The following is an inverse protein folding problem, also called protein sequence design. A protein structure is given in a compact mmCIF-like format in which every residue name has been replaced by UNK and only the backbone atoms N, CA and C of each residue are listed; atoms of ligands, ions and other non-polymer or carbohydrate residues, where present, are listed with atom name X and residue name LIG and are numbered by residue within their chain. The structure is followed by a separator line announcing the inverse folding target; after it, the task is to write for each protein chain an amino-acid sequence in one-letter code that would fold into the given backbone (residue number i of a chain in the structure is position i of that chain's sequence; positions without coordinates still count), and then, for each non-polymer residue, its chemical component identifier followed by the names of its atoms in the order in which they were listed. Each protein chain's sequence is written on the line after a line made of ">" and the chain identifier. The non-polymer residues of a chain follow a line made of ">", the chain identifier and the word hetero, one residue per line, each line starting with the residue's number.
data_IF_381128480255
#
_entry.id   IF_381128480255
#
_cell.length_a   1.000
_cell.length_b   1.000
_cell.length_c   1.000
_cell.angle_alpha   90.00
_cell.angle_beta   90.00
_cell.angle_gamma   90.00
#
_symmetry.space_group_name_H-M   'P 1'
#
loop_
_entity.id
_entity.type
_entity.pdbx_description
1 polymer ?
#
# COMPACT_ATOMS: atom_id res chain seq x y z
N UNK A 1 -1.85 11.21 -13.54
CA UNK A 1 -2.57 12.14 -12.97
C UNK A 1 -1.97 13.68 -13.37
N UNK A 2 -1.94 14.85 -13.40
CA UNK A 2 -1.14 15.95 -13.83
C UNK A 2 -1.63 16.31 -12.42
N UNK A 3 -0.91 17.14 -11.36
CA UNK A 3 -1.31 18.19 -10.19
C UNK A 3 -1.17 19.23 -11.30
N UNK A 4 -2.20 20.10 -10.83
CA UNK A 4 -2.80 21.98 -11.45
C UNK A 4 -2.84 22.53 -10.24
N UNK A 5 -2.53 23.46 -10.35
CA UNK A 5 -2.88 24.67 -9.90
C UNK A 5 -4.58 24.98 -9.98
N UNK A 6 -4.92 26.11 -9.27
CA UNK A 6 -6.14 26.48 -9.31
C UNK A 6 -6.28 27.37 -10.64
N UNK A 7 -5.17 27.73 -11.77
CA UNK A 7 -5.29 28.02 -13.14
C UNK A 7 -4.87 27.93 -13.88
N UNK A 8 -4.99 26.31 -13.65
CA UNK A 8 -4.72 25.07 -14.64
C UNK A 8 -3.06 24.98 -14.79
N UNK A 9 -2.49 25.58 -14.64
CA UNK A 9 -0.77 25.53 -14.34
C UNK A 9 -0.43 24.13 -13.27
N UNK A 10 0.64 23.79 -14.52
CA UNK A 10 1.05 22.28 -13.89
C UNK A 10 2.44 22.67 -12.02
N UNK A 11 1.85 21.42 -11.70
CA UNK A 11 2.21 22.06 -10.48
C UNK A 11 4.13 21.28 -10.80
N UNK A 12 5.00 22.48 -10.21
CA UNK A 12 6.08 22.25 -10.17
C UNK A 12 6.85 20.87 -9.54
N UNK A 13 6.11 19.44 -9.80
CA UNK A 13 6.67 18.55 -9.29
C UNK A 13 7.21 17.37 -10.40
N UNK A 14 8.10 16.93 -9.69
CA UNK A 14 9.05 15.88 -11.51
C UNK A 14 8.03 14.43 -10.93
N UNK A 15 7.32 14.33 -9.97
CA UNK A 15 7.13 13.05 -9.65
C UNK A 15 5.62 12.72 -10.09
N UNK A 16 4.87 14.05 -9.85
CA UNK A 16 3.44 14.27 -10.01
C UNK A 16 2.33 13.14 -10.93
N UNK A 17 3.05 13.38 -12.47
CA UNK A 17 2.43 12.95 -13.37
C UNK A 17 2.65 11.30 -13.33
N UNK A 18 3.79 10.85 -12.73
CA UNK A 18 3.97 8.92 -12.55
C UNK A 18 3.33 8.60 -11.24
N UNK A 19 2.75 9.27 -10.16
CA UNK A 19 2.45 8.38 -9.93
C UNK A 19 0.88 8.14 -9.45
N UNK A 20 1.23 6.36 -10.03
CA UNK A 20 -0.10 5.61 -10.23
C UNK A 20 -0.83 5.65 -8.76
N UNK A 21 -0.24 4.96 -7.76
CA UNK A 21 -1.10 4.83 -6.29
C UNK A 21 -1.80 5.64 -6.40
N UNK A 22 -2.49 6.73 -6.69
CA UNK A 22 -3.26 8.34 -6.81
C UNK A 22 -4.61 7.54 -7.60
N UNK A 23 -4.44 6.43 -8.54
CA UNK A 23 -5.47 6.02 -9.52
C UNK A 23 -6.58 5.70 -8.32
N UNK A 24 -6.36 4.50 -7.63
CA UNK A 24 -7.47 3.77 -6.94
C UNK A 24 -8.25 4.56 -6.14
N UNK A 25 -7.55 6.02 -5.94
CA UNK A 25 -8.57 6.74 -4.74
C UNK A 25 -9.91 7.62 -5.12
N UNK A 26 -10.16 7.25 -6.28
CA UNK A 26 -11.48 7.58 -6.94
C UNK A 26 -12.32 6.92 -6.31
N UNK A 27 -12.28 5.16 -6.43
CA UNK A 27 -12.89 4.08 -6.00
C UNK A 27 -12.84 3.95 -4.67
N UNK A 28 -11.78 3.91 -3.96
CA UNK A 28 -11.72 4.26 -2.50
C UNK A 28 -12.60 5.33 -1.50
N UNK A 29 -12.70 6.66 -2.59
CA UNK A 29 -13.68 7.79 -1.79
C UNK A 29 -15.08 7.62 -2.07
N UNK A 30 -15.44 7.00 -3.41
CA UNK A 30 -16.69 6.47 -4.08
C UNK A 30 -17.49 5.14 -2.93
N UNK A 31 -16.58 4.14 -2.43
CA UNK A 31 -16.84 3.45 -1.53
C UNK A 31 -17.03 4.01 -0.03
N UNK A 32 -16.37 5.07 0.26
CA UNK A 32 -16.73 5.18 1.44
C UNK A 32 -17.73 6.38 1.53
N UNK A 33 -18.03 7.56 0.52
CA UNK A 33 -19.31 7.51 0.19
C UNK A 33 -20.98 6.80 0.18
N UNK A 34 -20.59 5.30 -0.47
CA UNK A 34 -21.66 4.69 -0.64
C UNK A 34 -21.80 4.15 0.99
N UNK A 35 -20.96 3.91 1.69
CA UNK A 35 -21.00 3.26 2.86
C UNK A 35 -21.78 3.97 4.09
N UNK A 36 -21.06 5.72 3.88
CA UNK A 36 -22.40 6.46 4.77
C UNK A 36 -23.56 6.55 4.43
N UNK A 37 -23.90 6.06 3.02
CA UNK A 37 -25.30 6.11 2.12
C UNK A 37 -25.26 5.52 1.09
N UNK A 38 -25.77 4.52 1.91
CA UNK A 38 -26.08 3.17 1.28
C UNK A 38 -26.94 3.14 -0.43
N UNK A 39 -26.85 4.08 -1.15
CA UNK A 39 -28.16 4.19 -1.93
C UNK A 39 -27.97 3.88 -3.16
N UNK A 40 -29.19 3.57 -4.34
CA UNK A 40 -28.98 3.29 -5.81
C UNK A 40 -28.81 4.85 -6.72
N UNK A 41 -28.85 5.92 -5.40
CA UNK A 41 -28.69 7.11 -5.98
C UNK A 41 -26.90 7.73 -5.79
N UNK A 42 -26.31 7.18 -4.52
CA UNK A 42 -24.84 7.14 -4.75
C UNK A 42 -24.14 6.21 -5.65
N UNK A 43 -24.97 4.92 -6.31
CA UNK A 43 -24.95 4.44 -6.70
C UNK A 43 -24.49 5.00 -8.60
N UNK A 44 -25.88 5.45 -9.24
CA UNK A 44 -25.94 6.08 -9.71
C UNK A 44 -24.85 7.31 -10.07
N UNK A 45 -24.65 7.85 -9.46
CA UNK A 45 -23.49 9.20 -8.94
C UNK A 45 -22.42 9.19 -9.62
N UNK A 46 -21.68 7.56 -8.99
CA UNK A 46 -20.20 7.48 -8.77
C UNK A 46 -19.70 6.70 -9.65
N UNK A 47 -20.83 5.52 -10.00
CA UNK A 47 -20.64 4.29 -10.43
C UNK A 47 -19.99 4.20 -12.21
N UNK A 48 -20.24 5.41 -12.82
CA UNK A 48 -19.50 5.73 -14.03
C UNK A 48 -18.16 5.83 -14.03
N UNK A 49 -17.27 6.77 -12.93
CA UNK A 49 -16.14 7.09 -12.50
C UNK A 49 -15.28 5.39 -12.08
N UNK A 50 -16.36 5.16 -11.12
CA UNK A 50 -15.38 3.68 -10.84
C UNK A 50 -15.18 2.79 -12.22
N UNK A 51 -16.66 2.39 -12.46
CA UNK A 51 -15.95 1.59 -13.56
C UNK A 51 -14.79 2.08 -14.45
N UNK A 52 -14.71 3.43 -15.00
CA UNK A 52 -13.86 4.21 -16.00
C UNK A 52 -12.32 4.43 -15.62
N UNK A 53 -12.03 4.10 -14.03
CA UNK A 53 -11.40 4.27 -13.06
C UNK A 53 -11.14 2.77 -13.02
N UNK A 54 -11.87 1.81 -13.21
CA UNK A 54 -10.93 0.35 -12.90
C UNK A 54 -10.91 -0.57 -14.31
N UNK A 55 -11.28 0.24 -15.51
CA UNK A 55 -10.83 0.07 -16.83
C UNK A 55 -9.68 0.42 -16.85
N UNK A 56 -9.04 1.71 -16.46
CA UNK A 56 -7.71 2.16 -16.85
C UNK A 56 -6.90 1.59 -16.18
N UNK A 57 -7.24 0.79 -14.50
CA UNK A 57 -6.38 -0.21 -13.69
C UNK A 57 -6.37 -1.28 -14.58
N UNK A 58 -7.29 -1.67 -14.80
CA UNK A 58 -6.68 -3.13 -15.75
C UNK A 58 -6.10 -3.01 -16.99
N UNK A 59 -6.29 -2.01 -18.05
CA UNK A 59 -5.08 -1.96 -19.24
C UNK A 59 -3.73 -1.51 -18.52
N UNK A 60 -3.78 -0.80 -17.69
CA UNK A 60 -2.22 -0.32 -16.95
C UNK A 60 -1.36 -1.40 -16.17
N UNK A 61 -1.92 -2.95 -15.83
CA UNK A 61 -1.14 -3.59 -15.36
C UNK A 61 -0.35 -4.42 -16.77
N UNK A 62 0.84 -4.71 -16.57
CA UNK A 62 1.68 -5.54 -17.32
C UNK A 62 1.23 -6.97 -17.21
N UNK A 63 1.64 -7.75 -18.08
CA UNK A 63 2.06 -9.32 -17.63
C UNK A 63 3.07 -9.93 -18.04
N UNK A 64 3.56 -11.17 -17.41
CA UNK A 64 4.55 -12.11 -17.86
C UNK A 64 4.10 -13.99 -17.51
N UNK A 65 4.84 -14.83 -17.76
CA UNK A 65 4.28 -15.94 -17.69
C UNK A 65 5.41 -16.61 -16.76
N UNK A 66 4.75 -17.36 -15.58
CA UNK A 66 5.76 -18.15 -14.60
C UNK A 66 5.43 -19.40 -15.06
N UNK A 67 6.98 -20.45 -15.43
CA UNK A 67 6.67 -21.45 -15.41
C UNK A 67 6.85 -22.44 -14.20
N UNK A 68 5.44 -23.04 -13.97
CA UNK A 68 5.02 -23.57 -12.37
C UNK A 68 5.91 -25.02 -12.52
N UNK A 69 6.38 -25.29 -13.37
CA UNK A 69 7.07 -27.03 -13.41
C UNK A 69 7.42 -27.22 -12.07
N UNK A 70 8.08 -28.34 -11.23
CA UNK A 70 8.71 -28.33 -10.18
C UNK A 70 9.61 -28.94 -10.90
N UNK A 71 11.14 -29.18 -10.05
CA UNK A 71 11.61 -30.14 -10.31
C UNK A 71 12.07 -31.18 -10.40
N UNK A 72 11.31 -32.79 -11.06
CA UNK A 72 11.83 -33.88 -11.11
C UNK A 72 13.08 -34.10 -10.27
N UNK A 73 12.49 -35.30 -9.78
CA UNK A 73 13.84 -36.12 -8.63
C UNK A 73 15.01 -36.72 -9.56
N UNK A 74 14.92 -36.63 -11.31
CA UNK A 74 15.78 -36.53 -12.45
C UNK A 74 16.69 -35.75 -12.76
N UNK A 75 16.23 -34.61 -12.55
CA UNK A 75 17.00 -33.38 -13.25
C UNK A 75 16.12 -32.76 -14.27
N UNK A 76 14.98 -33.80 -15.21
CA UNK A 76 14.51 -33.53 -16.06
C UNK A 76 12.65 -32.62 -15.74
N UNK A 77 12.61 -31.33 -16.00
CA UNK A 77 11.58 -30.68 -15.58
C UNK A 77 10.27 -30.99 -16.25
N UNK A 78 9.35 -31.50 -16.00
CA UNK A 78 8.04 -31.41 -16.61
C UNK A 78 7.62 -30.59 -16.78
N UNK A 79 7.30 -30.24 -17.79
CA UNK A 79 6.35 -28.48 -18.59
C UNK A 79 4.75 -28.72 -17.79
N UNK A 80 4.91 -27.86 -16.54
CA UNK A 80 3.69 -27.33 -16.49
C UNK A 80 3.38 -26.11 -16.95
N UNK A 81 1.87 -26.06 -17.41
CA UNK A 81 1.28 -24.84 -18.04
C UNK A 81 1.83 -23.39 -17.54
N UNK A 82 2.18 -22.37 -18.45
CA UNK A 82 3.17 -21.71 -18.11
C UNK A 82 1.88 -20.51 -17.15
N UNK A 83 1.79 -20.23 -16.39
CA UNK A 83 0.90 -19.27 -15.32
C UNK A 83 1.29 -17.83 -15.50
N UNK A 84 0.23 -17.15 -15.91
CA UNK A 84 0.20 -15.95 -16.20
C UNK A 84 0.31 -14.93 -14.73
N UNK A 85 1.14 -14.05 -14.56
CA UNK A 85 1.26 -13.18 -13.74
C UNK A 85 0.95 -11.64 -13.91
N UNK A 86 0.16 -10.66 -13.76
CA UNK A 86 0.08 -9.19 -13.43
C UNK A 86 1.16 -8.87 -12.15
N UNK A 87 1.47 -7.41 -13.18
CA UNK A 87 2.44 -7.00 -12.38
C UNK A 87 2.38 -5.46 -13.02
N UNK A 88 3.09 -4.45 -11.47
CA UNK A 88 3.45 -3.00 -12.01
C UNK A 88 4.64 -2.34 -12.40
N UNK A 89 4.16 -1.62 -13.13
CA UNK A 89 5.95 -0.75 -13.48
C UNK A 89 5.37 0.26 -13.99
N UNK A 90 7.02 0.93 -13.98
CA UNK A 90 7.13 2.32 -14.63
C UNK A 90 6.67 3.52 -14.19
N UNK A 91 6.52 3.34 -12.79
CA UNK A 91 5.42 4.80 -12.35
C UNK A 91 6.61 5.05 -11.15
N UNK A 92 6.16 6.47 -10.72
CA UNK A 92 6.76 6.47 -9.30
C UNK A 92 6.17 6.01 -8.21
N UNK A 93 6.80 5.64 -6.88
CA UNK A 93 6.19 4.28 -5.82
C UNK A 93 5.56 5.44 -5.09
N UNK A 94 4.52 5.68 -3.73
CA UNK A 94 4.15 6.27 -2.66
C UNK A 94 5.64 7.26 -1.86
N UNK A 95 6.80 5.91 -1.95
CA UNK A 95 8.18 6.41 -2.04
C UNK A 95 8.58 7.00 -2.54
N UNK A 96 8.77 8.42 -3.17
CA UNK A 96 9.23 9.16 -4.07
C UNK A 96 10.94 9.44 -4.36
N UNK A 97 11.71 9.11 -3.28
CA UNK A 97 13.01 8.96 -3.32
C UNK A 97 13.27 7.45 -4.10
N UNK A 98 12.46 6.75 -4.25
CA UNK A 98 12.94 5.07 -5.05
C UNK A 98 12.47 6.17 -6.88
N UNK A 99 13.39 6.22 -7.29
CA UNK A 99 13.36 6.37 -9.05
C UNK A 99 12.62 4.79 -9.54
N UNK A 100 11.91 5.34 -10.68
CA UNK A 100 11.14 4.85 -11.37
C UNK A 100 11.73 3.12 -11.82
N UNK A 101 13.14 3.00 -11.19
CA UNK A 101 13.43 1.54 -11.91
C UNK A 101 13.88 0.86 -10.75
N UNK A 102 13.42 0.99 -9.57
CA UNK A 102 13.03 0.52 -8.10
C UNK A 102 11.71 0.69 -7.71
N UNK A 103 10.51 1.27 -8.82
CA UNK A 103 9.21 0.88 -8.91
C UNK A 103 8.27 0.11 -9.30
N UNK A 104 8.80 -0.86 -8.96
CA UNK A 104 8.16 -2.48 -9.46
C UNK A 104 7.49 -2.90 -8.71
N UNK A 105 6.41 -3.55 -8.59
CA UNK A 105 5.65 -4.13 -7.81
C UNK A 105 5.86 -3.82 -6.45
N UNK A 106 5.70 -2.39 -6.08
CA UNK A 106 5.16 -1.27 -4.85
C UNK A 106 4.01 -2.19 -4.28
N UNK A 107 4.83 -2.76 -2.49
CA UNK A 107 3.52 -3.49 -1.96
C UNK A 107 2.21 -2.48 -1.79
N UNK A 108 2.34 -1.14 -1.67
CA UNK A 108 1.12 -0.41 -0.91
C UNK A 108 0.02 -0.57 -2.57
N UNK A 109 0.76 -0.16 -3.76
CA UNK A 109 0.66 -0.14 -5.27
C UNK A 109 -0.09 -1.47 -5.71
N UNK A 110 0.23 -2.66 -5.15
CA UNK A 110 0.03 -4.16 -5.54
C UNK A 110 -1.69 -4.07 -4.67
N UNK A 111 -1.49 -3.60 -3.18
CA UNK A 111 -2.14 -4.21 -2.90
C UNK A 111 -3.60 -2.81 -2.75
N UNK A 112 -3.35 -2.00 -3.45
CA UNK A 112 -4.70 -0.60 -3.38
C UNK A 112 -5.21 -1.45 -5.37
N UNK A 113 -4.41 -1.83 -6.25
CA UNK A 113 -4.75 -2.43 -7.12
C UNK A 113 -5.60 -3.49 -6.94
N UNK A 114 -5.50 -4.59 -6.33
CA UNK A 114 -6.43 -5.41 -6.11
C UNK A 114 -7.57 -4.95 -5.04
N UNK A 115 -7.40 -4.04 -4.34
CA UNK A 115 -8.54 -3.60 -3.87
C UNK A 115 -9.67 -2.89 -4.82
N UNK A 116 -9.02 -1.52 -5.54
CA UNK A 116 -9.63 -0.86 -6.86
C UNK A 116 -10.60 -1.87 -7.41
N UNK A 117 -9.99 -2.98 -8.25
CA UNK A 117 -10.69 -3.67 -8.85
C UNK A 117 -11.65 -4.38 -8.29
N UNK A 118 -11.17 -5.38 -7.15
CA UNK A 118 -12.39 -5.71 -6.26
C UNK A 118 -13.45 -5.12 -5.94
N UNK A 119 -13.09 -4.06 -5.84
CA UNK A 119 -14.68 -3.04 -5.16
C UNK A 119 -15.34 -2.44 -6.48
N UNK A 120 -14.13 -2.07 -7.81
CA UNK A 120 -15.30 -1.60 -8.52
C UNK A 120 -16.00 -3.16 -9.05
N UNK A 121 -15.63 -4.48 -8.84
CA UNK A 121 -16.79 -5.40 -9.15
C UNK A 121 -17.92 -5.38 -8.43
N UNK A 122 -17.51 -4.98 -7.05
CA UNK A 122 -18.99 -4.94 -6.00
C UNK A 122 -19.40 -4.24 -6.36
N UNK A 123 -19.12 -2.78 -7.23
CA UNK A 123 -20.29 -1.85 -7.57
C UNK A 123 -20.88 -2.42 -8.26
N UNK A 124 -20.67 -2.83 -9.70
CA UNK A 124 -21.26 -3.59 -10.38
C UNK A 124 -22.31 -4.30 -10.50
N UNK A 125 -22.29 -5.77 -9.15
CA UNK A 125 -23.06 -6.17 -8.65
C UNK A 125 -23.97 -5.54 -7.63
N UNK A 126 -23.46 -4.66 -7.31
CA UNK A 126 -24.80 -3.63 -6.26
C UNK A 126 -25.53 -2.91 -7.53
N UNK A 127 -25.51 -2.72 -8.67
CA UNK A 127 -25.88 -1.98 -9.27
C UNK A 127 -26.81 -2.61 -10.26
N UNK A 128 -26.72 -4.40 -10.28
CA UNK A 128 -27.67 -5.50 -11.32
C UNK A 128 -26.72 -5.98 -11.91
N UNK A 129 -25.63 -5.77 -12.26
CA UNK A 129 -24.13 -5.59 -13.86
C UNK A 129 -23.70 -7.09 -12.95
N UNK A 130 -23.16 -7.99 -14.13
CA UNK A 130 -22.14 -9.28 -13.53
C UNK A 130 -20.93 -8.91 -13.42
N UNK A 131 -20.22 -9.46 -12.91
CA UNK A 131 -18.81 -9.01 -12.81
C UNK A 131 -17.71 -9.07 -14.28
N UNK A 132 -16.83 -8.25 -14.15
CA UNK A 132 -15.68 -7.95 -14.64
C UNK A 132 -15.27 -9.43 -14.80
N UNK A 133 -14.94 -11.06 -15.80
CA UNK A 133 -14.11 -11.33 -15.40
C UNK A 133 -12.38 -11.27 -15.37
N UNK A 134 -12.29 -10.10 -16.62
CA UNK A 134 -11.08 -10.30 -16.27
C UNK A 134 -10.26 -9.42 -15.20
N UNK A 135 -11.13 -8.31 -14.80
CA UNK A 135 -10.87 -7.62 -13.45
C UNK A 135 -10.37 -8.63 -12.28
N UNK A 136 -11.57 -9.86 -12.39
CA UNK A 136 -11.22 -10.80 -11.36
C UNK A 136 -9.52 -12.22 -11.87
N UNK A 137 -9.88 -12.20 -12.84
CA UNK A 137 -8.59 -12.49 -13.49
C UNK A 137 -6.93 -11.87 -13.06
N UNK A 138 -6.93 -10.72 -13.11
CA UNK A 138 -6.12 -9.68 -12.95
C UNK A 138 -5.96 -9.62 -11.28
N UNK A 139 -6.83 -9.59 -10.24
CA UNK A 139 -6.66 -9.71 -8.93
C UNK A 139 -6.49 -11.10 -8.66
N UNK A 140 -6.80 -12.40 -8.80
CA UNK A 140 -6.13 -13.56 -8.53
C UNK A 140 -5.03 -13.99 -8.87
N UNK A 141 -4.03 -13.33 -10.33
CA UNK A 141 -3.00 -13.16 -10.60
C UNK A 141 -2.13 -12.48 -10.44
N UNK A 142 -2.57 -11.22 -9.90
CA UNK A 142 -1.57 -10.35 -9.32
C UNK A 142 -0.40 -11.13 -8.65
N UNK A 143 0.90 -10.22 -8.83
CA UNK A 143 2.34 -10.44 -8.32
C UNK A 143 1.78 -10.52 -6.88
N UNK A 144 2.15 -10.98 -5.59
CA UNK A 144 2.44 -10.46 -4.42
C UNK A 144 3.71 -9.95 -3.81
N UNK A 145 3.25 -9.43 -3.03
CA UNK A 145 4.68 -7.66 -2.09
C UNK A 145 6.12 -8.69 -2.44
N UNK A 146 6.84 -7.75 -2.87
CA UNK A 146 8.22 -8.33 -2.93
C UNK A 146 8.25 -8.73 -1.14
N UNK A 147 9.53 -9.95 -1.16
CA UNK A 147 9.95 -9.94 0.37
C UNK A 147 11.81 -10.25 0.35
N UNK A 148 12.13 -9.56 1.38
CA UNK A 148 13.76 -9.84 1.40
C UNK A 148 13.70 -11.83 1.98
N UNK A 149 14.77 -12.59 2.33
CA UNK A 149 15.22 -13.60 2.63
C UNK A 149 14.51 -13.88 3.76
N UNK A 150 14.58 -12.51 4.51
CA UNK A 150 14.50 -12.35 6.31
C UNK A 150 12.74 -11.91 6.39
N UNK A 151 11.95 -12.40 5.65
CA UNK A 151 10.32 -11.83 5.34
C UNK A 151 9.96 -10.21 5.54
N UNK A 152 11.24 -9.42 5.28
CA UNK A 152 10.93 -7.68 5.45
C UNK A 152 10.12 -7.40 3.92
N UNK A 153 9.15 -7.19 4.00
CA UNK A 153 8.41 -6.26 2.51
C UNK A 153 9.32 -5.69 2.41
N UNK A 154 9.63 -5.74 0.97
CA UNK A 154 10.43 -4.68 0.13
C UNK A 154 9.48 -3.51 -0.12
N UNK A 155 10.32 -2.22 -0.49
CA UNK A 155 9.62 -0.93 -1.31
C UNK A 155 9.43 -1.12 -2.21
N UNK A 156 9.94 -1.60 -3.16
CA UNK A 156 9.77 -2.64 -4.19
C UNK A 156 11.00 -3.54 -4.99
N UNK A 157 10.82 -3.57 -6.37
CA UNK A 157 11.81 -4.60 -7.28
C UNK A 157 12.76 -3.61 -8.14
N UNK A 158 14.10 -3.62 -7.68
CA UNK A 158 15.37 -3.06 -8.63
C UNK A 158 15.31 -3.50 -9.64
N UNK A 159 15.29 -2.85 -11.05
CA UNK A 159 15.09 -3.32 -12.32
C UNK A 159 16.88 -3.61 -12.46
N UNK A 160 16.90 -5.47 -12.78
CA UNK A 160 18.38 -5.93 -13.08
C UNK A 160 18.86 -6.90 -11.94
N UNK A 161 18.32 -6.66 -10.81
CA UNK A 161 18.94 -7.55 -9.78
C UNK A 161 17.95 -8.06 -8.63
N UNK A 162 17.30 -8.53 -8.71
CA UNK A 162 15.64 -9.19 -8.21
C UNK A 162 16.38 -10.84 -7.47
N UNK A 163 17.64 -11.63 -7.87
CA UNK A 163 17.92 -12.43 -7.43
C UNK A 163 17.65 -12.67 -5.89
N UNK A 164 16.58 -13.71 -6.11
CA UNK A 164 16.37 -14.08 -4.47
C UNK A 164 15.66 -13.42 -3.64
N UNK A 165 14.68 -12.81 -4.47
CA UNK A 165 13.22 -12.18 -3.70
C UNK A 165 11.94 -13.23 -3.89
N UNK A 166 11.16 -13.45 -2.73
CA UNK A 166 10.56 -14.81 -3.18
C UNK A 166 9.44 -14.00 -3.76
N UNK A 167 9.58 -13.51 -4.43
CA UNK A 167 8.40 -12.83 -5.52
C UNK A 167 8.64 -12.67 -7.07
N UNK A 168 7.66 -12.39 -7.70
CA UNK A 168 7.35 -12.82 -9.22
C UNK A 168 8.42 -11.17 -9.69
N UNK A 169 9.68 -11.70 -10.20
CA UNK A 169 10.26 -10.66 -11.21
C UNK A 169 10.68 -10.61 -13.03
N UNK A 170 9.10 -9.73 -13.07
CA UNK A 170 9.37 -9.22 -14.56
C UNK A 170 10.35 -9.35 -15.15
N UNK A 171 11.70 -9.24 -14.62
CA UNK A 171 13.30 -8.86 -15.39
C UNK A 171 13.69 -9.44 -15.26
N UNK A 172 13.98 -10.95 -14.18
CA UNK A 172 14.47 -12.15 -14.22
C UNK A 172 14.34 -13.37 -14.97
N UNK A 173 13.50 -13.23 -16.27
CA UNK A 173 13.17 -14.24 -16.91
C UNK A 173 13.84 -14.69 -18.11
N UNK A 174 14.60 -15.18 -18.16
CA UNK A 174 15.40 -15.51 -19.55
C UNK A 174 14.88 -16.49 -20.07
N UNK A 175 14.37 -16.36 -21.66
CA UNK A 175 13.61 -17.21 -22.49
C UNK A 175 12.49 -17.70 -21.99
N UNK A 176 11.37 -16.63 -20.98
CA UNK A 176 9.68 -16.70 -20.59
C UNK A 176 9.98 -17.60 -19.04
N UNK A 177 11.56 -18.02 -18.71
CA UNK A 177 11.16 -18.73 -17.65
C UNK A 177 11.94 -18.10 -16.51
N UNK A 178 10.91 -17.93 -15.37
CA UNK A 178 11.88 -17.58 -13.93
C UNK A 178 12.74 -18.27 -13.59
N UNK A 179 14.15 -17.81 -13.79
CA UNK A 179 15.30 -18.01 -12.79
C UNK A 179 15.18 -18.05 -11.59
N UNK A 180 15.13 -18.58 -11.09
CA UNK A 180 14.99 -18.94 -9.83
C UNK A 180 16.81 -19.05 -9.01
N UNK A 181 17.25 -17.71 -9.53
CA UNK A 181 18.61 -17.35 -9.16
C UNK A 181 18.93 -17.55 -7.62
N UNK A 182 20.00 -18.14 -7.21
CA UNK A 182 20.38 -18.53 -5.95
C UNK A 182 20.91 -17.71 -4.98
N UNK A 183 20.86 -16.03 -5.04
CA UNK A 183 21.59 -14.97 -4.45
C UNK A 183 20.80 -13.64 -3.66
N UNK A 184 19.92 -14.31 -3.06
CA UNK A 184 19.26 -13.25 -2.44
C UNK A 184 19.38 -12.10 -1.93
N UNK A 185 18.88 -11.21 -2.07
CA UNK A 185 18.92 -9.52 -1.39
C UNK A 185 18.56 -9.58 -0.22
N UNK A 186 19.97 -9.35 0.45
CA UNK A 186 20.05 -9.15 2.00
C UNK A 186 19.36 -7.95 2.48
N UNK A 187 18.83 -8.20 3.64
CA UNK A 187 18.19 -7.14 4.27
C UNK A 187 19.17 -6.29 4.11
N UNK A 188 20.56 -5.56 4.53
CA UNK A 188 21.34 -4.77 4.82
C UNK A 188 21.66 -3.89 3.20
N UNK A 189 21.47 -4.63 2.01
CA UNK A 189 21.70 -3.75 0.66
C UNK A 189 20.15 -3.27 0.48
N UNK A 190 19.16 -3.75 1.00
CA UNK A 190 17.66 -3.05 0.30
C UNK A 190 17.72 -2.06 1.21
N UNK A 191 18.18 -1.99 2.62
CA UNK A 191 18.33 -0.74 3.85
C UNK A 191 18.82 0.14 3.37
N UNK A 192 19.94 0.33 2.58
CA UNK A 192 21.08 1.24 2.57
C UNK A 192 20.30 1.77 1.12
N UNK A 193 19.41 1.27 0.41
CA UNK A 193 18.67 1.95 -0.59
C UNK A 193 17.33 2.44 -0.13
N UNK A 194 16.44 2.10 0.31
CA UNK A 194 14.93 2.43 0.62
C UNK A 194 14.25 2.45 2.06
N UNK A 195 15.96 3.08 2.80
CA UNK A 195 15.14 3.46 4.34
C UNK A 195 15.37 4.82 4.44
N UNK A 196 14.65 5.46 3.65
CA UNK A 196 14.73 6.69 3.68
C UNK A 196 13.32 7.55 2.55
N UNK A 197 12.61 8.49 3.36
CA UNK A 197 11.44 8.85 2.67
C UNK A 197 10.15 7.87 3.63
N UNK A 198 9.54 8.02 2.10
CA UNK A 198 8.22 7.15 2.96
C UNK A 198 8.34 5.73 3.55
N UNK A 199 8.20 4.97 4.51
CA UNK A 199 7.91 3.74 4.94
C UNK A 199 6.93 3.10 4.40
N UNK A 200 6.62 3.26 2.60
CA UNK A 200 5.55 3.17 2.06
C UNK A 200 5.10 1.85 2.04
N UNK A 201 6.20 0.74 2.24
CA UNK A 201 5.67 -0.89 2.21
C UNK A 201 4.61 -0.61 3.60
N UNK A 202 4.55 -0.45 4.21
CA UNK A 202 3.73 -0.88 5.43
C UNK A 202 1.94 0.18 4.90
N UNK A 203 2.11 0.83 4.10
CA UNK A 203 0.96 1.07 3.54
C UNK A 203 0.16 -0.29 2.76
N UNK A 204 0.68 -1.35 2.33
CA UNK A 204 0.19 -2.14 1.74
C UNK A 204 -0.75 -3.26 2.70
N UNK A 205 -0.54 -2.78 4.48
CA UNK A 205 -1.40 -3.53 5.17
C UNK A 205 -1.65 -2.88 6.44
N UNK A 206 -1.27 -1.04 6.57
CA UNK A 206 -1.74 -0.27 7.61
C UNK A 206 -2.84 0.51 7.11
N UNK A 207 -2.93 1.35 5.48
CA UNK A 207 -3.95 1.64 5.19
C UNK A 207 -4.92 1.02 4.31
N UNK A 208 -4.90 -0.29 3.83
CA UNK A 208 -5.64 -0.71 3.18
C UNK A 208 -6.54 -1.39 3.99
N UNK A 209 -7.88 -2.31 3.85
CA UNK A 209 -8.04 -3.72 4.11
C UNK A 209 -7.31 -4.68 4.01
N UNK A 210 -6.89 -5.59 4.58
CA UNK A 210 -6.59 -7.09 4.18
C UNK A 210 -6.79 -7.63 2.91
N UNK A 211 -5.30 -7.54 1.94
CA UNK A 211 -4.87 -7.86 0.97
C UNK A 211 -4.87 -9.53 0.46
N UNK A 212 -4.68 -10.55 -0.09
CA UNK A 212 -4.49 -11.48 -0.82
C UNK A 212 -3.09 -11.31 -1.40
N UNK A 213 -2.62 -10.25 -1.88
CA UNK A 213 -1.65 -9.97 -2.18
C UNK A 213 -0.45 -9.53 -1.36
N UNK A 214 -0.90 -9.16 0.48
CA UNK A 214 0.16 -8.83 1.36
C UNK A 214 -0.58 -9.60 2.83
N UNK A 215 -0.69 -10.94 2.50
CA UNK A 215 -1.10 -11.70 3.26
C UNK A 215 -0.53 -12.36 4.88
N UNK A 216 0.49 -12.34 4.45
CA UNK A 216 1.91 -12.50 5.49
C UNK A 216 1.87 -11.85 6.86
N UNK A 217 1.11 -11.85 8.08
CA UNK A 217 0.82 -10.87 9.44
C UNK A 217 2.19 -11.50 10.14
N UNK A 218 3.26 -12.40 9.87
CA UNK A 218 4.76 -12.68 10.43
C UNK A 218 5.29 -11.11 9.88
N UNK A 219 5.51 -11.36 8.33
CA UNK A 219 6.01 -11.07 7.65
C UNK A 219 5.50 -8.91 7.86
N UNK A 220 4.73 -8.62 8.18
CA UNK A 220 4.30 -7.79 8.12
C UNK A 220 4.64 -7.18 9.26
N UNK A 221 4.85 -8.14 10.85
CA UNK A 221 5.07 -7.88 11.54
C UNK A 221 6.77 -7.57 12.06
N UNK A 222 7.33 -7.99 11.49
CA UNK A 222 8.67 -8.46 10.94
C UNK A 222 9.15 -6.86 10.09
N UNK A 223 8.37 -6.60 9.41
CA UNK A 223 8.52 -5.14 8.34
C UNK A 223 8.28 -4.40 9.13
N UNK A 224 7.15 -4.07 10.01
CA UNK A 224 7.14 -2.56 11.07
C UNK A 224 8.51 -2.65 12.31
N UNK A 225 8.89 -4.20 13.01
CA UNK A 225 9.44 -3.81 13.75
C UNK A 225 11.02 -3.45 13.26
N UNK A 226 11.06 -4.20 11.94
CA UNK A 226 12.74 -3.66 11.07
C UNK A 226 12.35 -2.10 10.74
N UNK A 227 11.38 -1.42 10.02
CA UNK A 227 11.08 0.08 10.11
C UNK A 227 11.14 0.57 11.09
N UNK A 228 10.88 0.16 12.73
CA UNK A 228 11.32 1.58 13.78
C UNK A 228 12.55 1.16 13.91
N UNK A 229 13.60 0.02 14.26
CA UNK A 229 14.53 0.18 14.34
C UNK A 229 15.38 0.86 13.24
N UNK A 230 15.05 0.89 12.18
CA UNK A 230 16.29 0.97 11.17
C UNK A 230 16.03 2.33 10.07
N UNK A 231 14.85 3.34 9.97
CA UNK A 231 14.34 3.62 9.18
C UNK A 231 14.52 4.94 9.72
N UNK A 232 14.90 5.84 8.60
CA UNK A 232 15.82 7.21 8.77
C UNK A 232 14.29 8.43 9.17
N UNK A 233 14.01 8.57 10.16
CA UNK A 233 13.00 9.28 10.73
C UNK A 233 13.32 10.96 10.70
N UNK A 234 14.52 11.11 10.07
CA UNK A 234 14.56 12.85 9.94
C UNK A 234 14.37 12.95 7.85
N UNK A 235 14.11 12.18 7.40
CA UNK A 235 14.02 11.86 6.17
C UNK A 235 12.38 11.66 5.89
N UNK A 236 11.65 11.01 6.82
CA UNK A 236 10.30 10.96 6.76
C UNK A 236 9.02 12.21 6.54
N UNK A 237 7.80 12.19 6.41
CA UNK A 237 7.07 13.31 6.65
C UNK A 237 6.05 13.16 7.76
N UNK A 238 5.05 14.35 7.23
CA UNK A 238 4.44 14.01 8.74
C UNK A 238 3.06 13.32 8.98
N UNK A 239 3.09 12.64 7.86
CA UNK A 239 1.98 11.23 7.55
C UNK A 239 2.29 10.60 7.45
N UNK A 240 3.84 10.03 7.44
CA UNK A 240 3.89 8.81 7.41
C UNK A 240 3.96 8.01 8.84
N UNK A 241 4.44 9.21 10.22
CA UNK A 241 3.98 8.58 11.55
C UNK A 241 2.45 8.12 12.20
N UNK A 242 1.25 8.49 11.33
CA UNK A 242 0.29 7.89 11.26
C UNK A 242 -0.29 6.33 10.11
N UNK A 243 0.35 6.69 9.39
CA UNK A 243 0.64 5.59 8.75
C UNK A 243 0.99 3.88 9.42
N UNK A 244 2.51 4.59 9.89
CA UNK A 244 3.00 3.56 11.09
C UNK A 244 2.14 3.17 11.88
N UNK A 245 1.08 4.29 12.66
CA UNK A 245 0.39 3.80 13.65
C UNK A 245 -0.66 3.10 13.24
N UNK A 246 -1.15 3.24 11.97
CA UNK A 246 -2.24 2.15 11.46
C UNK A 246 -1.90 0.76 11.44
N UNK A 247 -0.41 0.52 10.45
CA UNK A 247 -0.19 -0.52 10.35
C UNK A 247 0.52 -1.59 11.54
N UNK A 248 0.75 -0.61 12.44
CA UNK A 248 1.18 -1.46 14.05
C UNK A 248 -0.30 -1.89 14.53
N UNK A 249 -1.59 -0.89 14.76
CA UNK A 249 -2.61 -1.08 14.88
C UNK A 249 -3.11 -2.76 14.87
N UNK A 250 -2.85 -2.14 12.79
CA UNK A 250 -3.44 -3.92 12.45
C UNK A 250 -2.52 -5.09 12.66
N UNK A 251 -1.69 -5.03 12.55
CA UNK A 251 -0.91 -5.96 13.18
C UNK A 251 -1.14 -6.54 14.94
N UNK A 252 -1.86 -5.65 15.26
CA UNK A 252 -1.84 -5.71 17.04
C UNK A 252 -0.87 -5.58 17.85
N UNK A 253 -0.01 -4.39 17.41
CA UNK A 253 1.14 -4.10 17.88
C UNK A 253 0.47 -2.62 18.44
N UNK A 254 -0.26 -2.32 19.60
CA UNK A 254 -0.35 -0.70 20.08
C UNK A 254 0.10 -0.67 21.00
N UNK A 255 1.42 -0.87 21.61
CA UNK A 255 2.74 -0.09 21.79
C UNK A 255 3.11 0.83 20.68
N UNK A 256 3.45 0.35 19.57
CA UNK A 256 4.01 0.30 18.81
C UNK A 256 2.93 1.71 18.02
N UNK A 257 1.99 1.27 18.29
CA UNK A 257 0.80 2.15 17.04
C UNK A 257 1.03 3.63 18.46
N UNK A 258 0.89 3.64 19.65
CA UNK A 258 1.29 4.81 20.19
C UNK A 258 2.39 5.27 20.17
N UNK A 259 3.49 4.88 20.03
CA UNK A 259 5.39 4.73 19.93
C UNK A 259 4.95 5.43 18.81
N UNK A 260 4.76 5.33 17.25
CA UNK A 260 4.69 5.92 16.55
C UNK A 260 4.21 7.34 16.00
N UNK A 261 3.16 7.24 16.90
CA UNK A 261 2.31 8.91 16.80
C UNK A 261 3.36 9.80 17.77
N UNK A 262 4.12 9.03 18.80
CA UNK A 262 4.79 10.11 19.66
C UNK A 262 6.25 10.11 19.65
N UNK A 263 6.77 9.83 18.40
CA UNK A 263 8.42 9.81 18.13
C UNK A 263 8.59 11.50 17.71
N UNK A 264 9.61 11.63 18.48
CA UNK A 264 9.95 12.99 18.71
C UNK A 264 11.15 13.25 17.62
N UNK A 265 10.56 14.27 16.31
CA UNK A 265 11.22 14.58 15.24
C UNK A 265 10.05 15.38 14.56
N UNK A 266 11.11 16.45 13.94
CA UNK A 266 10.63 17.83 13.84
C UNK A 266 9.74 17.91 12.66
N UNK A 267 9.60 16.82 11.97
CA UNK A 267 8.79 15.80 10.47
C UNK A 267 7.22 15.57 11.68
N UNK A 268 7.27 15.20 13.18
CA UNK A 268 6.24 14.81 13.69
C UNK A 268 5.50 15.83 14.51
N UNK A 269 6.41 17.18 14.60
CA UNK A 269 6.37 18.17 15.29
C UNK A 269 4.61 19.04 15.07
N UNK A 270 3.80 19.32 15.51
CA UNK A 270 2.53 20.18 15.59
C UNK A 270 2.28 21.93 16.45
N UNK A 271 2.67 22.49 15.61
CA UNK A 271 2.44 23.93 16.22
C UNK A 271 1.36 24.17 16.93
N UNK A 272 1.50 25.32 17.80
CA UNK A 272 -0.22 25.72 19.09
C UNK A 272 -0.95 25.73 18.52
N UNK A 273 -1.35 26.03 17.15
CA UNK A 273 -2.56 26.30 16.38
C UNK A 273 -2.68 25.20 15.48
N UNK A 274 -2.07 23.73 16.10
CA UNK A 274 -2.50 22.22 15.65
C UNK A 274 -1.94 21.96 14.35
N UNK A 275 -1.74 22.65 13.71
CA UNK A 275 -0.66 22.53 12.15
C UNK A 275 0.52 21.30 12.39
N UNK A 276 0.42 20.42 11.84
CA UNK A 276 1.84 19.88 11.50
C UNK A 276 2.63 20.52 10.52
N UNK A 277 4.29 20.53 11.05
CA UNK A 277 5.16 21.48 10.41
C UNK A 277 6.10 20.64 9.96
N UNK A 278 6.17 20.95 8.71
CA UNK A 278 7.27 20.13 8.00
C UNK A 278 8.24 20.86 7.69
N UNK A 279 8.50 21.56 7.32
CA UNK A 279 10.08 22.42 7.38
C UNK A 279 9.74 24.05 7.24
N UNK A 280 10.64 25.25 8.02
CA UNK A 280 10.75 26.00 8.20
C UNK A 280 10.57 27.01 7.30
N UNK A 281 11.07 26.89 5.55
CA UNK A 281 11.25 27.86 4.77
C UNK A 281 9.95 27.60 3.94
N UNK A 282 9.43 26.56 3.74
CA UNK A 282 7.50 26.21 2.65
C UNK A 282 6.66 25.54 3.27
N UNK A 283 7.41 24.50 3.95
CA UNK A 283 6.28 23.58 4.76
C UNK A 283 5.81 23.61 5.97
N UNK A 284 5.82 24.69 6.50
CA UNK A 284 5.00 25.44 7.93
C UNK A 284 3.49 24.90 7.92
N UNK A 285 2.71 24.70 6.99
CA UNK A 285 1.94 24.07 7.09
C UNK A 285 1.49 22.76 6.29
N UNK A 286 1.54 21.33 6.64
CA UNK A 286 1.64 20.61 6.03
C UNK A 286 0.12 19.40 6.67
N UNK A 287 -1.06 19.78 6.32
CA UNK A 287 -2.43 19.14 6.42
C UNK A 287 -1.82 17.74 5.80
N UNK A 288 -1.27 16.87 5.19
CA UNK A 288 -1.49 15.37 4.99
C UNK A 288 -0.90 14.84 6.59
N UNK A 289 0.04 15.39 7.15
CA UNK A 289 0.21 14.77 8.46
C UNK A 289 -0.89 15.03 9.60
N UNK A 290 -1.49 15.99 9.77
CA UNK A 290 -2.79 16.57 10.01
C UNK A 290 -4.05 15.88 9.80
N UNK A 291 -3.76 15.19 8.52
CA UNK A 291 -5.23 14.03 8.40
C UNK A 291 -4.65 13.00 8.66
N UNK A 292 -3.44 11.88 8.66
CA UNK A 292 -2.87 10.83 9.06
C UNK A 292 -3.21 10.65 10.50
N UNK A 293 -2.72 11.86 11.17
CA UNK A 293 -2.73 11.84 12.78
C UNK A 293 -4.38 11.22 13.39
N UNK A 294 -5.17 12.37 12.63
CA UNK A 294 -6.86 12.05 12.78
C UNK A 294 -7.27 11.12 12.28
N UNK A 295 -6.88 10.26 10.79
CA UNK A 295 -7.22 9.31 10.47
C UNK A 295 -6.86 8.10 11.39
N UNK A 296 -5.16 7.69 11.89
CA UNK A 296 -5.26 6.80 12.89
C UNK A 296 -5.53 6.79 14.13
N UNK A 297 -5.55 7.75 14.85
CA UNK A 297 -6.39 8.19 15.64
C UNK A 297 -8.03 7.43 15.83
N UNK A 298 -8.55 7.38 14.72
CA UNK A 298 -9.87 7.25 14.28
C UNK A 298 -10.01 5.76 14.40
N UNK A 299 -8.98 5.44 13.49
CA UNK A 299 -9.14 3.86 13.45
C UNK A 299 -8.84 3.13 14.69
N UNK A 300 -7.86 3.85 15.08
CA UNK A 300 -7.56 2.88 16.66
C UNK A 300 -8.50 2.85 17.77
N UNK A 301 -9.68 4.02 17.26
CA UNK A 301 -10.36 3.64 18.36
C UNK A 301 -11.85 3.21 18.04
N UNK A 302 -12.16 3.70 16.70
CA UNK A 302 -13.55 2.38 15.92
C UNK A 302 -13.02 1.12 15.75
N UNK A 303 -11.74 1.41 15.21
CA UNK A 303 -11.46 -0.17 14.38
C UNK A 303 -11.34 0.41 13.19
N UNK A 304 -11.57 -1.11 12.44
CA UNK A 304 -11.84 -1.75 11.05
C UNK A 304 -12.19 -2.85 10.68
N UNK A 305 -12.81 -2.93 9.44
CA UNK A 305 -13.72 -3.99 8.61
C UNK A 305 -12.56 -4.99 8.95
N UNK A 306 -13.46 -6.21 9.67
CA UNK A 306 -12.39 -7.63 10.16
C UNK A 306 -11.64 -7.68 11.35
N UNK A 307 -12.10 -6.35 12.07
CA UNK A 307 -11.36 -6.22 13.48
C UNK A 307 -12.47 -6.90 14.30
N UNK A 308 -11.61 -7.75 15.51
CA UNK A 308 -12.35 -8.63 16.28
C UNK A 308 -12.75 -7.61 17.39
N UNK A 309 -11.93 -6.78 17.59
CA UNK A 309 -11.96 -5.88 19.15
C UNK A 309 -13.32 -5.00 18.88
N UNK A 310 -14.23 -4.81 19.61
CA UNK A 310 -15.45 -3.66 19.37
C UNK A 310 -15.26 -2.77 19.73
N UNK A 311 -14.20 -2.34 20.63
CA UNK A 311 -13.80 -1.25 21.40
C UNK A 311 -12.41 -0.55 21.52
N UNK A 312 -11.86 0.50 20.85
CA UNK A 312 -10.54 0.94 20.78
C UNK A 312 -9.31 -0.19 20.64
N UNK A 313 -9.55 -0.89 19.63
CA UNK A 313 -8.75 -2.07 19.02
C UNK A 313 -7.00 -1.67 19.23
N UNK A 314 -6.81 -0.24 18.74
CA UNK A 314 -5.60 0.19 18.58
C UNK A 314 -4.76 0.78 19.82
N UNK A 315 -5.32 0.77 21.21
CA UNK A 315 -5.19 1.02 22.36
C UNK A 315 -4.67 0.04 23.08
N UNK A 316 -3.38 0.13 23.99
CA UNK A 316 -2.92 -1.06 24.95
C UNK A 316 -4.60 -1.17 25.84
N UNK A 317 -4.20 -2.30 26.54
CA UNK A 317 -5.50 -2.99 27.10
C UNK A 317 -5.03 -3.30 28.44
N UNK A 318 -3.20 -2.48 29.13
CA UNK A 318 -3.27 -2.55 30.43
C UNK A 318 -3.58 -1.38 31.52
N UNK A 319 -4.77 -0.68 31.13
CA UNK A 319 -5.04 0.41 31.73
C UNK A 319 -4.36 1.49 31.55
N UNK A 320 -3.66 1.77 30.98
CA UNK A 320 -2.80 2.99 30.96
C UNK A 320 -2.90 4.11 30.36
N UNK A 321 -4.26 3.62 29.35
CA UNK A 321 -5.17 4.59 28.37
C UNK A 321 -6.75 4.38 28.96
N UNK A 322 -7.10 5.45 29.08
CA UNK A 322 -8.75 5.60 29.08
C UNK A 322 -9.19 6.42 27.57
N UNK A 323 -9.78 5.94 26.93
CA UNK A 323 -10.00 6.36 25.54
C UNK A 323 -11.78 6.64 25.40
N UNK A 324 -12.62 7.65 25.33
CA UNK A 324 -13.76 8.20 24.53
C UNK A 324 -13.68 8.17 23.70
N UNK A 325 -14.73 8.10 22.74
CA UNK A 325 -14.99 8.82 21.78
C UNK A 325 -16.72 8.90 21.04
N UNK A 326 -16.93 9.29 20.23
CA UNK A 326 -18.23 9.42 19.35
C UNK A 326 -18.59 9.28 18.17
N UNK A 327 -19.30 9.08 17.43
CA UNK A 327 -19.12 9.25 16.01
C UNK A 327 -18.38 9.15 14.75
N UNK A 328 -17.53 8.20 15.25
CA UNK A 328 -16.64 7.47 14.61
C UNK A 328 -17.29 6.65 14.13
N UNK A 329 -16.84 5.68 12.39
CA UNK A 329 -16.79 4.43 12.14
C UNK A 329 -15.99 3.69 11.98
N UNK A 330 -15.78 2.47 11.77
CA UNK A 330 -15.04 1.53 11.32
C UNK A 330 -14.32 1.97 10.01
N UNK A 331 -13.02 2.59 10.19
CA UNK A 331 -12.55 2.04 8.63
C UNK A 331 -12.88 0.72 8.15
N UNK A 332 -12.32 0.98 6.24
CA UNK A 332 -12.06 -0.29 5.46
C UNK A 332 -11.05 -0.92 6.08
#
# INVERSE_FOLDING_TARGET
>A
MKMTDPWAGEAPSNTGSFLIWQQPHYIYLAEEMYRANPTAETLKQYGKQVEETAEFMADFVSYGTVDSGSPAANGKRKPAPAKKVYYLQGATAMQESMSKDFSYNHPFELAYWHYGLTVANEWRERQGLERNKQWDIICSQLATVPMTKDDIITAGLPKGNTTGLKSFDPFNTVGGQVNGGNAAVSTETFADKCRNDHPACLGAFGLLPASPVCRDSVAAKKTLSWVMQNWNFQTTWGWDYGMIAMAAARVGDTKTALDALLIDTQKNTYLKNGHNFQTADRLRLYLPGNGALLTAVAMMCAGWDGCKEAYNPGFPKDGTWNVRWEGLHRMQ
#
